data_IF_495769174777
#
_entry.id   IF_495769174777
#
_cell.length_a   1.000
_cell.length_b   1.000
_cell.length_c   1.000
_cell.angle_alpha   90.00
_cell.angle_beta   90.00
_cell.angle_gamma   90.00
#
_symmetry.space_group_name_H-M   'P 1'
#
loop_
_entity.id
_entity.type
_entity.pdbx_description
1 polymer ?
#
# COMPACT_ATOMS: atom_id res chain seq x y z
N UNK A 1 -15.10 -25.05 -7.12
CA UNK A 1 -14.25 -24.48 -6.35
C UNK A 1 -14.18 -22.90 -5.63
N UNK A 2 -14.25 -22.69 -4.77
CA UNK A 2 -14.20 -21.58 -3.80
C UNK A 2 -13.02 -20.66 -3.90
N UNK A 3 -13.40 -19.81 -4.28
CA UNK A 3 -12.90 -18.35 -4.82
C UNK A 3 -12.41 -17.57 -3.37
N UNK A 4 -11.31 -17.23 -2.34
CA UNK A 4 -10.98 -16.35 -1.77
C UNK A 4 -10.66 -15.06 -2.05
N UNK A 5 -11.05 -13.98 -2.20
CA UNK A 5 -10.69 -12.82 -2.52
C UNK A 5 -9.44 -12.34 -1.55
N UNK A 6 -8.12 -12.26 -1.40
CA UNK A 6 -7.74 -11.59 0.14
C UNK A 6 -7.33 -9.83 -0.28
N UNK A 7 -6.51 -9.84 -0.56
CA UNK A 7 -5.72 -8.21 -1.08
C UNK A 7 -5.60 -7.67 -2.19
N UNK A 8 -5.79 -6.33 -2.13
CA UNK A 8 -4.67 -5.99 -3.23
C UNK A 8 -3.09 -5.74 -3.09
N UNK A 9 -2.22 -6.25 -3.87
CA UNK A 9 -1.17 -6.01 -3.35
C UNK A 9 -0.23 -5.08 -4.71
N UNK A 10 1.08 -4.24 -3.75
CA UNK A 10 1.24 -3.39 -4.78
C UNK A 10 2.85 -3.84 -4.77
N UNK A 11 3.37 -4.01 -5.89
CA UNK A 11 4.82 -4.74 -5.83
C UNK A 11 5.63 -3.12 -5.87
N UNK A 12 6.41 -3.14 -5.12
CA UNK A 12 7.22 -1.93 -4.39
C UNK A 12 8.57 -1.79 -5.00
N UNK A 13 9.31 -1.24 -5.53
CA UNK A 13 10.61 -0.52 -6.20
C UNK A 13 11.78 -0.21 -4.81
N UNK A 14 10.53 0.64 -4.07
CA UNK A 14 11.09 0.65 -3.03
C UNK A 14 10.33 0.82 -2.13
N UNK A 15 10.07 -0.64 -1.27
CA UNK A 15 9.55 -1.65 -0.42
C UNK A 15 9.28 -0.55 0.73
N UNK A 16 10.36 -0.17 1.90
CA UNK A 16 10.34 0.15 3.10
C UNK A 16 9.99 1.42 2.90
N UNK A 17 9.84 2.45 2.32
CA UNK A 17 9.68 3.56 1.91
C UNK A 17 7.90 3.73 1.08
N UNK A 18 7.32 2.71 0.59
CA UNK A 18 6.12 2.48 0.75
C UNK A 18 5.31 2.36 1.93
N UNK A 19 5.78 0.85 2.50
CA UNK A 19 5.11 0.84 3.77
C UNK A 19 4.97 1.38 4.94
N UNK A 20 6.54 2.62 5.25
CA UNK A 20 6.63 3.57 6.08
C UNK A 20 4.95 4.74 5.46
N UNK A 21 5.59 4.76 4.22
CA UNK A 21 4.30 6.04 3.58
C UNK A 21 2.51 6.25 4.30
N UNK A 22 2.38 4.43 3.61
CA UNK A 22 1.24 4.03 4.27
C UNK A 22 0.97 4.33 5.74
N UNK A 23 1.71 3.49 6.61
CA UNK A 23 1.60 3.57 7.96
C UNK A 23 1.69 5.68 8.54
N UNK A 24 2.16 5.80 7.85
CA UNK A 24 2.39 7.73 8.18
C UNK A 24 1.58 8.00 7.38
N UNK A 25 0.67 8.08 6.70
CA UNK A 25 -0.49 8.82 5.69
C UNK A 25 -1.63 8.06 6.08
N UNK A 26 -1.93 6.77 6.22
CA UNK A 26 -3.23 6.30 6.70
C UNK A 26 -3.57 5.37 8.33
N UNK A 27 -2.72 6.07 8.76
CA UNK A 27 -2.10 5.66 10.20
C UNK A 27 -2.56 3.90 10.40
N UNK A 28 -2.33 2.95 9.21
CA UNK A 28 -2.04 1.61 9.08
C UNK A 28 -0.84 0.93 10.26
N UNK A 29 -1.16 -0.53 10.27
CA UNK A 29 -0.31 -1.10 11.64
C UNK A 29 0.16 -1.91 10.56
N UNK A 30 1.14 -3.02 10.79
CA UNK A 30 1.96 -4.17 10.36
C UNK A 30 0.95 -5.02 11.13
N UNK A 31 0.43 -6.03 10.00
CA UNK A 31 -0.85 -7.05 10.61
C UNK A 31 0.09 -8.07 10.12
N UNK A 32 1.15 -8.47 9.22
CA UNK A 32 1.80 -9.86 9.18
C UNK A 32 3.29 -9.20 7.96
N UNK A 33 4.65 -9.68 8.43
CA UNK A 33 5.46 -9.80 7.60
C UNK A 33 5.91 -10.93 7.50
N UNK A 34 6.70 -11.33 6.43
CA UNK A 34 7.18 -12.50 6.32
C UNK A 34 8.86 -11.86 5.40
N UNK A 35 10.18 -12.49 6.02
CA UNK A 35 11.03 -11.95 5.78
C UNK A 35 12.17 -12.95 5.09
N UNK A 36 11.91 -14.46 5.10
CA UNK A 36 12.37 -15.60 4.78
C UNK A 36 11.58 -15.59 2.97
N UNK A 37 12.38 -15.55 2.18
CA UNK A 37 11.55 -15.50 0.89
C UNK A 37 11.18 -14.15 -0.25
N UNK A 38 10.63 -14.68 -0.28
CA UNK A 38 9.81 -12.97 -0.95
C UNK A 38 9.16 -12.08 -0.13
N UNK A 39 9.92 -10.88 0.17
CA UNK A 39 9.36 -10.12 1.11
C UNK A 39 8.05 -9.25 1.26
N UNK A 40 7.61 -9.82 2.14
CA UNK A 40 5.98 -9.49 2.31
C UNK A 40 5.55 -8.54 3.48
N UNK A 41 4.85 -7.92 3.34
CA UNK A 41 4.51 -6.65 4.52
C UNK A 41 2.60 -6.76 4.27
N UNK A 42 1.86 -6.97 5.30
CA UNK A 42 0.61 -6.69 5.36
C UNK A 42 0.25 -5.35 5.99
N UNK A 43 -0.80 -4.74 5.77
CA UNK A 43 -1.22 -3.09 6.30
C UNK A 43 -2.66 -3.44 6.47
N UNK A 44 -2.88 -3.18 7.85
CA UNK A 44 -4.54 -3.08 8.18
C UNK A 44 -4.82 -1.94 8.70
N UNK A 45 -5.97 -1.51 8.63
CA UNK A 45 -6.61 -0.54 9.96
C UNK A 45 -8.20 -1.04 10.82
N UNK A 46 -7.61 -0.94 11.81
CA UNK A 46 -8.38 -1.46 12.86
C UNK A 46 -8.78 -3.04 12.78
N UNK A 47 -8.20 -4.07 12.59
CA UNK A 47 -8.44 -5.14 12.45
C UNK A 47 -8.99 -5.59 10.75
N UNK A 48 -8.60 -4.98 9.72
CA UNK A 48 -9.29 -4.97 8.03
C UNK A 48 -7.88 -5.16 7.10
N UNK A 49 -7.74 -6.18 6.81
CA UNK A 49 -6.29 -5.94 6.10
C UNK A 49 -7.01 -4.62 5.01
N UNK A 50 -6.06 -4.00 4.60
CA UNK A 50 -6.38 -2.88 3.64
C UNK A 50 -5.36 -2.77 2.20
N UNK A 51 -4.39 -3.79 2.69
CA UNK A 51 -2.96 -3.45 1.13
C UNK A 51 -1.93 -4.82 1.90
N UNK A 52 -1.47 -5.35 0.98
CA UNK A 52 -0.11 -6.25 0.66
C UNK A 52 0.92 -5.49 -0.18
N UNK A 53 1.94 -5.48 0.45
CA UNK A 53 3.41 -4.71 -0.58
C UNK A 53 4.48 -5.65 -0.23
N UNK A 54 4.81 -6.35 -1.46
CA UNK A 54 6.02 -6.92 -1.60
C UNK A 54 7.21 -6.12 -2.36
N UNK A 55 8.24 -6.87 -2.27
CA UNK A 55 9.91 -5.72 -2.89
C UNK A 55 9.33 -6.52 -4.44
N UNK A 56 9.22 -5.74 -5.33
CA UNK A 56 8.93 -6.00 -6.60
C UNK A 56 10.68 -6.70 -7.69
N UNK A 57 11.45 -6.64 -6.83
CA UNK A 57 12.59 -7.26 -8.03
C UNK A 57 13.18 -8.75 -7.50
N UNK A 58 12.50 -9.10 -6.24
CA UNK A 58 12.40 -10.84 -5.70
C UNK A 58 11.13 -11.46 -6.20
N UNK A 59 10.41 -10.53 -6.66
CA UNK A 59 9.45 -11.00 -7.29
C UNK A 59 9.37 -11.04 -9.06
N UNK A 60 10.47 -10.84 -9.71
CA UNK A 60 10.87 -10.57 -10.75
C UNK A 60 10.40 -9.67 -11.88
N UNK A 61 9.47 -8.86 -11.22
CA UNK A 61 9.27 -7.54 -11.75
C UNK A 61 9.69 -6.24 -11.62
N UNK A 62 10.39 -5.11 -12.60
CA UNK A 62 10.61 -3.95 -12.64
C UNK A 62 9.20 -3.22 -13.16
N UNK A 63 8.71 -2.19 -11.92
CA UNK A 63 7.54 -1.73 -12.08
C UNK A 63 8.10 -0.16 -13.37
N UNK A 64 7.37 -0.69 -14.34
CA UNK A 64 7.70 0.49 -15.57
C UNK A 64 7.29 2.05 -15.14
N UNK A 65 7.24 2.69 -16.16
CA UNK A 65 7.05 4.08 -15.86
C UNK A 65 6.35 4.13 -17.78
N UNK A 66 5.19 4.18 -17.59
CA UNK A 66 3.83 4.76 -17.02
C UNK A 66 3.90 3.26 -15.83
N UNK A 67 3.06 3.22 -14.83
CA UNK A 67 2.58 2.40 -13.55
C UNK A 67 1.51 1.60 -14.02
N UNK A 68 2.71 -0.06 -14.13
CA UNK A 68 1.64 -1.33 -15.04
C UNK A 68 1.29 -1.61 -13.34
N UNK A 69 1.84 -1.57 -12.10
CA UNK A 69 1.37 -2.13 -10.97
C UNK A 69 0.90 -0.36 -10.37
N UNK A 70 -0.76 -0.72 -10.48
CA UNK A 70 -1.35 0.18 -9.43
C UNK A 70 -2.68 -0.59 -9.42
N UNK A 71 -3.15 -0.22 -7.97
CA UNK A 71 -4.58 -0.64 -7.34
C UNK A 71 -5.22 0.41 -6.66
N UNK A 72 -6.39 0.28 -6.68
CA UNK A 72 -7.10 1.50 -6.46
C UNK A 72 -7.77 0.71 -4.89
N UNK A 73 -7.71 1.53 -3.81
CA UNK A 73 -7.97 1.59 -2.81
C UNK A 73 -9.07 2.71 -2.22
N UNK A 74 -10.28 2.10 -1.77
CA UNK A 74 -11.59 3.30 -1.14
C UNK A 74 -11.72 3.50 -0.09
N UNK A 75 -11.20 4.69 0.57
CA UNK A 75 -11.48 5.26 1.86
C UNK A 75 -12.65 5.71 2.16
N UNK A 76 -12.83 5.46 3.51
CA UNK A 76 -14.42 6.63 3.70
C UNK A 76 -13.68 7.25 5.18
N UNK A 77 -13.71 8.78 4.65
CA UNK A 77 -13.12 9.62 6.51
C UNK A 77 -14.11 10.26 6.67
N UNK A 78 -14.16 11.17 7.59
CA UNK A 78 -14.54 12.57 8.21
C UNK A 78 -14.55 13.54 8.03
N UNK A 79 -13.57 13.80 7.53
CA UNK A 79 -12.81 14.90 6.76
C UNK A 79 -11.43 14.68 5.52
N UNK A 80 -12.50 14.83 4.50
CA UNK A 80 -11.85 15.00 3.18
C UNK A 80 -9.98 15.86 3.00
N UNK A 81 -10.26 16.84 3.63
CA UNK A 81 -9.28 17.91 3.44
C UNK A 81 -8.16 17.83 4.18
N UNK A 82 -8.42 17.44 5.70
CA UNK A 82 -7.67 16.55 6.22
C UNK A 82 -6.87 15.72 6.39
N UNK A 83 -7.24 14.53 5.39
CA UNK A 83 -6.38 13.63 4.71
C UNK A 83 -5.66 14.23 3.28
N UNK A 84 -6.03 14.97 2.40
CA UNK A 84 -5.55 15.76 1.52
C UNK A 84 -4.04 16.02 1.98
N UNK A 85 -4.27 17.11 3.33
CA UNK A 85 -2.83 17.14 3.88
C UNK A 85 -2.23 16.69 4.52
N UNK A 86 -2.86 15.31 4.86
CA UNK A 86 -1.48 14.56 5.22
C UNK A 86 -1.06 13.72 4.01
N UNK A 87 -1.98 13.52 3.14
CA UNK A 87 -1.22 12.96 2.18
C UNK A 87 -0.20 13.64 1.35
N UNK A 88 -0.24 14.90 1.29
CA UNK A 88 0.86 15.88 0.87
C UNK A 88 2.06 16.32 1.80
N UNK A 89 1.89 16.06 2.90
CA UNK A 89 3.27 16.35 4.14
C UNK A 89 3.50 15.39 3.92
N UNK A 90 2.95 13.88 3.48
CA UNK A 90 3.93 12.73 3.63
C UNK A 90 4.78 12.48 2.38
N UNK A 91 4.28 13.06 1.37
CA UNK A 91 5.01 13.14 0.14
C UNK A 91 4.03 12.75 -0.99
N UNK A 92 2.60 11.62 -1.50
CA UNK A 92 1.93 11.64 -2.09
C UNK A 92 1.50 13.02 -2.89
N UNK A 93 1.05 12.21 -3.93
CA UNK A 93 0.39 13.44 -4.86
C UNK A 93 -1.23 13.34 -4.89
N UNK A 94 -2.09 14.29 -5.68
CA UNK A 94 -3.03 14.27 -5.91
C UNK A 94 -3.44 14.81 -6.76
N UNK A 95 -3.92 14.10 -7.43
CA UNK A 95 -4.44 13.98 -9.11
C UNK A 95 -5.63 14.85 -9.56
N UNK A 96 -6.82 14.59 -8.97
CA UNK A 96 -8.19 15.47 -8.97
C UNK A 96 -8.46 15.03 -7.78
N UNK A 97 -9.52 16.65 -7.44
CA UNK A 97 -9.99 16.97 -6.12
C UNK A 97 -9.94 18.37 -5.76
#
# INVERSE_FOLDING_TARGET
>A
MNINLLNPMILAENYEKLIEWYIKTFDLTIKAKVEEGDEYTELEQAGKLVVGIAKADEMGVKPSTPRNNTVIIQFSVSDINKLFDKVRKTGGEILFG
#
